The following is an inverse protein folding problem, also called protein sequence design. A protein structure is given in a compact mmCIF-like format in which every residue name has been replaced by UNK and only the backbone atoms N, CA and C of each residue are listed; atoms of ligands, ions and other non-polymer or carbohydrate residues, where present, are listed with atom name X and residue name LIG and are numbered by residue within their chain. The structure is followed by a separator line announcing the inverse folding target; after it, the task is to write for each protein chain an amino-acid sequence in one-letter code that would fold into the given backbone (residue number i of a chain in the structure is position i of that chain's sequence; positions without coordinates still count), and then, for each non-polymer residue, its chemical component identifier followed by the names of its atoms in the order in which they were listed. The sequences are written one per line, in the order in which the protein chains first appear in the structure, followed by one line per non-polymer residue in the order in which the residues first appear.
data_IF_754842221727
#
_entry.id   IF_754842221727
#
_cell.length_a   1.000
_cell.length_b   1.000
_cell.length_c   1.000
_cell.angle_alpha   90.00
_cell.angle_beta   90.00
_cell.angle_gamma   90.00
#
_symmetry.space_group_name_H-M   'P 1'
#
loop_
_entity.id
_entity.type
_entity.pdbx_description
1 polymer ?
#
# COMPACT_ATOMS: atom_id res chain seq x y z
N UNK A 1 10.38 -22.61 7.86
CA UNK A 1 11.99 -22.08 8.02
C UNK A 1 11.51 -22.28 9.63
N UNK A 2 13.02 -22.62 10.09
CA UNK A 2 12.64 -22.57 11.80
C UNK A 2 13.24 -21.05 11.82
N UNK A 3 12.96 -20.73 13.32
CA UNK A 3 13.34 -19.00 13.41
C UNK A 3 14.45 -19.06 13.88
N UNK A 4 15.58 -19.77 13.73
CA UNK A 4 17.24 -19.53 13.43
C UNK A 4 17.62 -19.43 11.88
N UNK A 5 17.15 -20.24 11.57
CA UNK A 5 17.45 -20.10 9.80
C UNK A 5 16.79 -18.87 9.27
N UNK A 6 15.70 -18.29 9.48
CA UNK A 6 15.53 -16.70 9.44
C UNK A 6 16.08 -15.93 10.01
N UNK A 7 15.90 -16.49 11.38
CA UNK A 7 17.62 -15.20 11.94
C UNK A 7 19.15 -15.20 11.24
N UNK A 8 19.38 -16.24 10.89
CA UNK A 8 20.82 -16.21 10.08
C UNK A 8 20.07 -15.70 8.67
N UNK A 9 19.48 -15.83 8.15
CA UNK A 9 18.91 -15.42 6.66
C UNK A 9 19.11 -13.70 6.67
N UNK A 10 18.14 -13.57 7.68
CA UNK A 10 18.32 -11.91 7.85
C UNK A 10 19.69 -11.06 8.57
N UNK A 11 20.02 -11.98 9.48
CA UNK A 11 21.44 -11.54 9.53
C UNK A 11 22.49 -11.43 7.93
N UNK A 12 22.19 -12.64 7.30
CA UNK A 12 22.94 -12.08 6.14
C UNK A 12 22.30 -11.54 4.69
N UNK A 13 21.02 -10.32 4.92
CA UNK A 13 20.88 -9.39 4.07
C UNK A 13 20.85 -8.35 4.91
N UNK A 14 20.60 -7.97 5.54
CA UNK A 14 20.90 -6.82 6.42
C UNK A 14 21.91 -6.24 6.63
N UNK A 15 22.57 -4.91 6.45
CA UNK A 15 24.02 -4.14 6.91
C UNK A 15 24.28 -4.34 8.65
N UNK A 16 25.63 -4.59 8.74
CA UNK A 16 26.00 -4.67 9.82
C UNK A 16 26.02 -3.36 10.62
N UNK A 17 25.86 -3.17 12.09
CA UNK A 17 25.99 -2.30 12.69
C UNK A 17 24.86 -1.61 13.62
N UNK A 18 25.23 -0.51 14.43
CA UNK A 18 23.54 -0.34 15.42
C UNK A 18 23.24 1.19 14.73
N UNK A 19 21.97 1.17 14.73
CA UNK A 19 21.49 2.26 14.02
C UNK A 19 20.99 3.48 14.22
N UNK A 20 21.63 3.34 15.73
CA UNK A 20 21.23 4.26 16.83
C UNK A 20 22.56 5.20 17.20
N UNK A 21 23.37 4.56 16.17
CA UNK A 21 24.89 5.14 15.97
C UNK A 21 24.68 6.32 14.82
N UNK A 22 23.59 6.19 13.77
CA UNK A 22 23.70 6.72 12.61
C UNK A 22 22.81 7.91 12.36
N UNK A 23 21.28 7.13 13.05
CA UNK A 23 20.01 8.24 13.25
C UNK A 23 19.59 8.75 15.23
N UNK A 24 19.57 9.96 14.58
CA UNK A 24 18.96 10.77 16.00
C UNK A 24 17.81 11.36 15.67
N UNK A 25 17.20 12.02 16.83
CA UNK A 25 15.75 12.77 16.89
C UNK A 25 14.53 11.55 16.18
N UNK A 26 14.47 9.88 16.89
CA UNK A 26 13.58 9.49 16.52
C UNK A 26 12.41 9.75 17.14
N UNK A 27 11.26 9.94 16.28
CA UNK A 27 9.92 10.94 16.77
C UNK A 27 8.67 9.18 15.85
N UNK A 28 8.07 9.08 16.79
CA UNK A 28 6.94 8.14 16.60
C UNK A 28 5.93 9.05 15.72
N UNK A 29 5.92 8.17 13.88
CA UNK A 29 5.05 9.04 13.62
C UNK A 29 3.83 7.59 12.81
N UNK A 30 3.92 6.89 13.32
CA UNK A 30 2.82 5.47 12.96
C UNK A 30 3.12 4.16 14.03
N UNK A 31 2.30 3.52 13.93
CA UNK A 31 2.08 1.81 14.69
C UNK A 31 1.89 0.97 13.34
N UNK A 32 2.55 -0.18 13.54
CA UNK A 32 2.49 -1.16 12.53
C UNK A 32 1.14 -1.98 12.52
N UNK A 33 0.55 -3.04 11.41
CA UNK A 33 -0.46 -3.73 11.82
C UNK A 33 -0.12 -4.52 13.11
N UNK A 34 1.15 -5.25 13.54
CA UNK A 34 1.91 -6.08 14.63
C UNK A 34 1.72 -5.58 15.80
N UNK A 35 1.28 -5.56 16.98
CA UNK A 35 1.60 -5.39 18.21
C UNK A 35 3.40 -5.31 18.37
N UNK A 36 4.08 -4.31 18.58
CA UNK A 36 5.21 -3.94 18.42
C UNK A 36 5.87 -3.16 17.56
N UNK A 37 5.25 -3.18 16.54
CA UNK A 37 5.98 -2.58 15.02
C UNK A 37 5.51 -1.02 15.79
N UNK A 38 6.42 -0.02 15.06
CA UNK A 38 6.94 1.17 15.22
C UNK A 38 7.56 1.90 13.93
N UNK A 39 6.72 3.07 13.06
CA UNK A 39 7.44 3.87 12.47
C UNK A 39 7.57 5.08 12.85
N UNK A 40 9.14 5.51 12.80
CA UNK A 40 9.72 6.41 13.49
C UNK A 40 10.83 7.30 12.13
N UNK A 41 10.03 8.87 12.67
CA UNK A 41 10.73 9.62 11.58
C UNK A 41 12.26 9.96 12.39
N UNK A 42 13.08 9.96 11.88
CA UNK A 42 14.85 9.91 12.58
C UNK A 42 15.30 10.83 11.31
N UNK A 43 16.38 11.24 11.50
CA UNK A 43 17.41 12.71 10.91
C UNK A 43 19.01 11.28 11.03
N UNK A 44 19.63 10.98 9.57
CA UNK A 44 20.49 11.02 9.30
C UNK A 44 21.87 11.69 10.22
N UNK A 45 22.71 11.42 10.68
CA UNK A 45 23.58 12.38 11.53
C UNK A 45 23.99 12.80 10.40
N UNK A 46 24.86 12.06 9.70
CA UNK A 46 25.82 13.11 8.80
C UNK A 46 25.31 14.17 7.37
N UNK A 47 24.38 13.98 7.21
CA UNK A 47 23.43 14.74 6.14
C UNK A 47 22.28 15.74 6.77
N UNK A 48 21.21 15.49 8.02
CA UNK A 48 20.69 15.83 8.61
C UNK A 48 19.54 15.81 7.26
N UNK A 49 19.07 14.26 6.50
CA UNK A 49 18.19 13.89 5.99
C UNK A 49 17.20 13.32 6.70
N UNK A 50 16.18 13.35 6.54
CA UNK A 50 14.78 12.82 7.38
C UNK A 50 14.58 11.00 6.32
N UNK A 51 14.46 10.52 7.04
CA UNK A 51 13.83 9.10 6.78
C UNK A 51 12.69 8.66 7.95
N UNK A 52 12.35 7.54 7.56
CA UNK A 52 11.31 6.29 8.04
C UNK A 52 11.95 5.09 8.48
N UNK A 53 11.78 5.08 9.65
CA UNK A 53 12.31 3.75 10.17
C UNK A 53 11.44 2.94 10.60
N UNK A 54 11.37 2.07 9.83
CA UNK A 54 9.84 0.87 10.55
C UNK A 54 10.72 -0.41 11.44
N UNK A 55 10.22 0.08 12.32
CA UNK A 55 11.47 -1.01 13.85
C UNK A 55 10.11 -2.24 13.73
N UNK A 56 10.44 -3.83 13.52
CA UNK A 56 9.23 -4.34 13.75
C UNK A 56 10.04 -5.65 14.62
N UNK A 57 9.30 -6.04 15.83
CA UNK A 57 9.55 -7.26 16.65
C UNK A 57 8.81 -8.38 16.08
N UNK A 58 10.37 -8.97 15.67
CA UNK A 58 10.68 -10.62 15.18
C UNK A 58 9.66 -11.51 15.98
N UNK A 59 9.75 -11.38 17.27
CA UNK A 59 9.00 -12.61 18.36
C UNK A 59 7.61 -12.46 18.21
N UNK A 60 7.06 -11.39 17.54
CA UNK A 60 4.95 -10.79 17.70
C UNK A 60 4.65 -11.38 16.47
N UNK A 61 5.87 -11.35 15.22
CA UNK A 61 5.11 -11.61 13.77
C UNK A 61 5.25 -13.26 13.80
N UNK A 62 3.26 -13.02 13.11
CA UNK A 62 3.04 -14.75 12.96
C UNK A 62 3.63 -15.47 11.86
N UNK A 63 4.14 -14.93 11.06
CA UNK A 63 5.32 -15.13 9.87
C UNK A 63 6.07 -14.13 9.47
N UNK A 64 7.50 -14.81 10.18
CA UNK A 64 8.86 -14.27 10.00
C UNK A 64 8.89 -14.50 8.30
N UNK A 65 8.97 -15.19 8.05
CA UNK A 65 9.27 -15.62 6.42
C UNK A 65 8.95 -14.38 5.31
N UNK A 66 7.49 -13.42 5.89
CA UNK A 66 7.15 -12.03 5.02
C UNK A 66 8.17 -11.20 5.04
N UNK A 67 8.53 -11.47 5.97
CA UNK A 67 9.86 -9.97 6.40
C UNK A 67 11.10 -10.10 5.83
N UNK A 68 11.34 -11.16 5.48
CA UNK A 68 12.57 -11.27 4.62
C UNK A 68 12.09 -10.90 2.98
N UNK A 69 10.38 -11.55 2.99
CA UNK A 69 10.12 -11.09 1.50
C UNK A 69 10.26 -9.59 1.44
N UNK A 70 9.89 -8.91 2.18
CA UNK A 70 9.57 -7.29 2.48
C UNK A 70 11.11 -6.59 2.03
N UNK A 71 11.85 -7.22 2.73
CA UNK A 71 13.03 -6.75 2.32
C UNK A 71 14.01 -6.54 0.96
N UNK A 72 13.91 -8.22 1.23
CA UNK A 72 14.16 -8.33 -0.80
C UNK A 72 13.00 -7.59 -1.78
N UNK A 73 12.26 -7.88 -1.67
CA UNK A 73 11.24 -7.29 -2.70
C UNK A 73 11.50 -5.52 -2.83
N UNK A 74 11.50 -4.75 -1.79
CA UNK A 74 11.53 -3.29 -1.71
C UNK A 74 12.89 -2.88 -2.03
N UNK A 75 14.42 -3.65 -1.97
CA UNK A 75 15.79 -3.51 -2.05
C UNK A 75 15.91 -3.83 -3.68
N UNK A 76 15.24 -4.88 -4.34
CA UNK A 76 14.97 -5.42 -5.24
C UNK A 76 14.25 -4.32 -6.78
N UNK A 77 13.21 -3.97 -6.13
CA UNK A 77 12.38 -3.20 -7.18
C UNK A 77 12.22 -1.76 -6.94
N UNK A 78 12.90 -0.81 -7.21
CA UNK A 78 13.00 0.29 -7.00
C UNK A 78 12.43 1.02 -8.40
N UNK A 79 11.39 1.34 -8.22
CA UNK A 79 11.13 2.75 -8.44
C UNK A 79 10.38 3.98 -8.06
N UNK A 80 10.18 5.06 -8.77
CA UNK A 80 9.90 6.20 -8.79
C UNK A 80 8.30 6.47 -7.95
N UNK A 81 7.64 5.20 -8.47
CA UNK A 81 6.25 4.98 -7.37
C UNK A 81 6.22 4.04 -6.16
N UNK A 82 7.14 3.60 -6.04
CA UNK A 82 7.69 2.99 -5.02
C UNK A 82 8.33 3.56 -3.80
N UNK A 83 7.86 3.31 -2.54
CA UNK A 83 8.74 4.05 -1.30
C UNK A 83 10.22 3.83 -1.64
N UNK A 84 10.91 4.68 -1.48
CA UNK A 84 12.48 3.77 -1.76
C UNK A 84 13.52 3.20 0.03
N UNK A 85 13.33 2.30 -0.48
CA UNK A 85 14.53 0.94 0.62
C UNK A 85 15.99 1.75 0.37
N UNK A 86 15.95 2.57 1.30
CA UNK A 86 17.65 2.87 1.98
C UNK A 86 18.30 1.77 2.70
N UNK A 87 18.15 1.59 3.86
CA UNK A 87 19.11 0.22 4.47
C UNK A 87 18.06 -0.13 5.06
N UNK A 88 18.52 -1.93 6.20
CA UNK A 88 18.23 -2.68 7.33
C UNK A 88 19.12 -2.87 8.04
N UNK A 89 18.75 -3.16 9.63
CA UNK A 89 19.08 -3.92 10.34
C UNK A 89 18.87 -4.58 11.60
N UNK A 90 19.48 -5.48 11.53
CA UNK A 90 19.25 -6.73 12.95
C UNK A 90 19.79 -6.13 14.16
N UNK A 91 18.61 -5.24 15.28
CA UNK A 91 19.13 -5.15 16.27
C UNK A 91 18.44 -5.66 17.62
N UNK A 92 18.86 -6.66 17.92
CA UNK A 92 18.58 -8.06 18.93
C UNK A 92 17.94 -9.10 18.27
N UNK A 93 16.12 -8.80 18.44
CA UNK A 93 15.13 -9.02 18.14
C UNK A 93 14.46 -8.34 16.88
N UNK A 94 15.14 -7.35 16.87
CA UNK A 94 14.48 -6.06 16.36
C UNK A 94 14.64 -6.00 14.97
N UNK A 95 13.74 -5.97 13.66
CA UNK A 95 14.41 -5.57 12.54
C UNK A 95 13.65 -4.05 12.70
N UNK A 96 14.70 -3.71 11.74
CA UNK A 96 14.77 -1.76 11.49
C UNK A 96 15.13 -1.92 10.08
N UNK A 97 14.01 -1.21 9.36
CA UNK A 97 14.15 -0.88 7.88
C UNK A 97 13.80 0.29 7.74
N UNK A 98 14.74 0.47 7.06
CA UNK A 98 15.27 2.15 7.00
C UNK A 98 14.97 3.05 5.11
N UNK A 99 13.81 3.73 4.77
CA UNK A 99 13.19 4.07 3.68
C UNK A 99 13.27 5.85 3.75
N UNK A 100 13.04 6.44 2.73
CA UNK A 100 12.63 7.72 2.56
C UNK A 100 11.38 8.02 3.58
N UNK A 101 11.38 9.57 4.18
CA UNK A 101 9.92 9.72 4.43
C UNK A 101 9.62 10.88 4.19
N UNK A 102 8.29 10.33 3.76
CA UNK A 102 7.24 11.03 2.58
C UNK A 102 6.60 11.98 4.04
N UNK A 103 6.87 13.11 3.98
CA UNK A 103 6.05 13.67 4.79
C UNK A 103 4.69 14.47 4.95
N UNK A 104 4.23 14.03 3.12
CA UNK A 104 2.81 14.06 3.06
C UNK A 104 1.76 13.85 3.87
N UNK A 105 2.77 12.23 4.36
CA UNK A 105 1.59 11.38 5.00
C UNK A 105 0.86 10.44 4.32
N UNK A 106 -0.23 9.51 4.91
CA UNK A 106 -1.27 8.70 4.21
C UNK A 106 -1.83 9.05 2.98
N UNK A 107 -2.30 8.50 2.33
CA UNK A 107 -3.70 8.46 1.23
C UNK A 107 -4.59 8.86 2.71
N UNK A 108 -4.72 7.63 3.28
CA UNK A 108 -5.88 7.51 4.25
C UNK A 108 -5.91 9.12 5.20
N UNK A 109 -5.55 9.72 5.65
CA UNK A 109 -5.39 11.20 6.16
C UNK A 109 -5.82 12.20 4.76
N UNK A 110 -5.81 12.44 3.71
CA UNK A 110 -6.44 12.66 2.89
C UNK A 110 -7.99 12.71 2.56
N UNK A 111 -7.93 11.73 2.10
CA UNK A 111 -9.53 10.72 1.84
C UNK A 111 -10.80 10.84 3.46
N UNK A 112 -10.17 11.08 4.26
CA UNK A 112 -11.13 11.35 6.05
C UNK A 112 -11.25 12.70 5.85
N UNK A 113 -10.26 13.69 5.57
CA UNK A 113 -10.22 15.10 6.20
C UNK A 113 -10.66 15.86 4.90
N UNK A 114 -10.91 15.39 3.69
CA UNK A 114 -11.19 16.21 2.34
C UNK A 114 -11.52 15.90 1.39
N UNK A 115 -12.25 16.58 -0.04
CA UNK A 115 -13.03 15.82 -0.84
C UNK A 115 -11.87 15.97 -2.35
N UNK A 116 -11.89 14.94 -2.52
CA UNK A 116 -10.24 15.02 -3.48
C UNK A 116 -12.37 14.90 -5.40
N UNK A 117 -11.52 15.28 -6.07
CA UNK A 117 -12.24 15.71 -7.35
C UNK A 117 -11.24 14.72 -8.16
N UNK A 118 -12.38 14.16 -8.90
CA UNK A 118 -11.71 12.97 -10.46
C UNK A 118 -10.30 13.59 -10.98
N UNK A 119 -10.11 14.69 -11.31
CA UNK A 119 -8.57 15.00 -11.58
C UNK A 119 -7.64 14.49 -10.81
N UNK A 120 -7.85 14.55 -9.54
CA UNK A 120 -6.75 14.22 -8.62
C UNK A 120 -6.96 13.16 -8.10
N UNK A 121 -7.73 12.42 -8.52
CA UNK A 121 -8.09 10.69 -8.08
C UNK A 121 -7.79 9.63 -9.08
N UNK A 122 -7.73 10.50 -10.80
CA UNK A 122 -7.30 9.73 -11.76
C UNK A 122 -5.69 10.48 -11.31
N UNK A 123 -5.04 11.46 -11.42
CA UNK A 123 -3.76 11.52 -11.09
C UNK A 123 -3.12 10.39 -9.94
N UNK A 124 -3.62 10.25 -8.50
CA UNK A 124 -3.71 9.04 -7.87
C UNK A 124 -3.29 7.45 -8.15
N UNK A 125 -4.90 7.02 -9.27
CA UNK A 125 -4.96 6.19 -9.98
C UNK A 125 -3.81 5.91 -10.84
N UNK A 126 -3.08 6.92 -11.52
CA UNK A 126 -2.25 6.83 -12.93
C UNK A 126 -0.57 6.23 -11.87
N UNK A 127 -0.36 7.06 -10.89
CA UNK A 127 0.14 6.80 -9.72
C UNK A 127 1.03 5.31 -9.48
N UNK A 128 0.15 5.10 -8.72
CA UNK A 128 -0.25 3.74 -8.00
C UNK A 128 -0.42 2.34 -9.34
N UNK A 129 -0.92 2.97 -10.24
CA UNK A 129 -1.19 1.69 -11.41
C UNK A 129 0.23 1.38 -12.51
N UNK A 130 1.25 2.60 -12.28
CA UNK A 130 2.62 2.68 -12.87
C UNK A 130 3.29 1.37 -11.86
N UNK A 131 3.48 1.67 -10.31
CA UNK A 131 3.86 1.02 -9.60
C UNK A 131 2.88 -0.62 -9.93
N UNK A 132 2.00 -0.40 -10.31
CA UNK A 132 1.51 -2.25 -9.99
C UNK A 132 1.67 -2.87 -11.36
N UNK A 133 1.71 -1.94 -12.27
CA UNK A 133 2.77 -2.61 -13.86
C UNK A 133 3.95 -2.47 -13.41
N UNK A 134 4.93 -1.93 -13.06
CA UNK A 134 6.21 -2.24 -12.68
C UNK A 134 6.29 -3.50 -11.44
N UNK A 135 5.51 -3.74 -10.27
CA UNK A 135 5.36 -4.78 -9.41
C UNK A 135 5.28 -6.31 -10.43
N UNK A 136 3.97 -6.15 -11.14
CA UNK A 136 3.84 -7.36 -11.74
C UNK A 136 4.31 -7.72 -12.58
N UNK A 137 5.07 -7.06 -13.66
CA UNK A 137 6.18 -7.20 -15.21
C UNK A 137 6.85 -8.10 -14.08
N UNK A 138 7.43 -8.20 -12.56
CA UNK A 138 8.32 -8.77 -12.04
C UNK A 138 8.38 -9.33 -11.07
N UNK A 139 6.77 -9.94 -11.36
CA UNK A 139 6.26 -11.16 -10.79
C UNK A 139 5.78 -10.86 -9.22
N UNK A 140 5.51 -9.58 -8.86
CA UNK A 140 5.39 -9.52 -7.48
C UNK A 140 4.05 -8.86 -7.45
N UNK A 141 2.98 -9.86 -6.79
CA UNK A 141 1.80 -9.32 -6.19
C UNK A 141 1.84 -8.48 -4.69
N UNK A 142 1.30 -7.25 -4.57
CA UNK A 142 1.38 -6.28 -3.49
C UNK A 142 0.02 -6.79 -2.27
N UNK A 143 -0.95 -7.82 -2.53
CA UNK A 143 -2.00 -7.83 -1.50
C UNK A 143 -2.39 -7.36 -0.78
N UNK A 144 -1.84 -6.33 -0.33
CA UNK A 144 -2.91 -5.17 0.50
C UNK A 144 -2.92 -3.58 -0.09
N UNK A 145 -3.38 -3.31 -1.15
CA UNK A 145 -3.38 -2.20 -1.94
C UNK A 145 -4.77 -1.38 -1.06
N UNK A 146 -4.02 -0.36 -0.34
CA UNK A 146 -5.42 0.68 0.45
C UNK A 146 -4.55 1.93 0.87
N UNK A 147 -5.58 2.93 0.94
CA UNK A 147 -5.15 4.36 1.36
C UNK A 147 -3.83 4.71 2.51
N UNK A 148 -4.00 3.74 3.18
CA UNK A 148 -2.95 3.88 4.13
C UNK A 148 -1.64 3.38 3.59
N UNK A 149 -1.35 2.27 2.76
CA UNK A 149 -0.43 1.94 2.31
C UNK A 149 -0.05 2.82 1.01
N UNK A 150 -0.05 3.92 0.54
CA UNK A 150 -0.05 5.26 -0.08
C UNK A 150 0.13 6.21 0.43
N UNK A 151 1.76 6.81 0.08
CA UNK A 151 2.20 7.98 0.59
C UNK A 151 2.52 8.82 -0.08
N UNK A 152 2.21 10.10 0.33
CA UNK A 152 2.60 11.34 -0.09
C UNK A 152 3.60 12.44 -0.05
N UNK A 153 4.40 12.74 -0.83
CA UNK A 153 5.12 13.87 -0.94
C UNK A 153 4.51 15.30 -0.67
N UNK A 154 4.90 15.83 0.23
CA UNK A 154 4.98 17.58 0.03
C UNK A 154 4.53 18.09 -1.56
N UNK A 155 5.26 18.07 -1.99
CA UNK A 155 4.86 18.08 -4.02
C UNK A 155 4.17 17.69 -4.53
N UNK A 156 3.24 16.21 -3.73
CA UNK A 156 2.37 15.62 -4.35
C UNK A 156 2.58 14.66 -4.86
N UNK A 157 3.97 14.21 -5.11
CA UNK A 157 4.63 12.81 -5.49
C UNK A 157 3.31 11.36 -4.44
N UNK A 158 3.12 10.64 -5.59
CA UNK A 158 2.76 9.24 -4.76
C UNK A 158 3.29 7.87 -4.67
N UNK A 159 3.39 7.16 -3.71
CA UNK A 159 4.13 6.20 -3.26
C UNK A 159 3.93 4.96 -2.92
N UNK A 160 3.57 3.62 -3.38
CA UNK A 160 3.25 2.87 -2.63
C UNK A 160 4.19 1.97 -1.72
N UNK A 161 3.78 1.81 -0.90
CA UNK A 161 4.39 1.01 0.86
C UNK A 161 4.12 -0.56 1.37
N UNK A 162 4.56 -1.04 2.51
CA UNK A 162 4.15 -1.95 3.06
C UNK A 162 4.09 -2.88 2.50
N UNK A 163 5.19 -3.63 1.51
CA UNK A 163 4.91 -5.41 1.07
C UNK A 163 5.03 -6.45 2.22
N UNK A 164 4.76 -6.38 3.65
CA UNK A 164 4.91 -7.44 4.36
C UNK A 164 4.15 -8.07 4.20
N UNK A 165 2.75 -8.35 3.16
CA UNK A 165 2.28 -9.23 2.33
C UNK A 165 2.32 -8.92 1.21
N UNK A 166 3.51 -8.52 0.71
CA UNK A 166 3.68 -9.30 -0.52
C UNK A 166 4.21 -10.44 -0.96
N UNK A 167 3.69 -11.16 -2.69
CA UNK A 167 4.38 -12.44 -2.58
C UNK A 167 5.13 -12.43 -3.80
N UNK A 168 6.23 -13.28 -4.39
CA UNK A 168 6.67 -13.43 -6.02
C UNK A 168 6.31 -14.38 -6.00
N UNK A 169 5.51 -14.47 -7.34
CA UNK A 169 5.05 -15.75 -8.20
C UNK A 169 6.17 -15.89 -9.33
N UNK A 170 6.36 -17.18 -9.68
CA UNK A 170 7.28 -17.77 -10.77
C UNK A 170 6.32 -18.35 -11.78
N UNK A 171 7.12 -18.37 -13.47
CA UNK A 171 6.05 -19.52 -14.04
C UNK A 171 5.30 -20.65 -13.60
N UNK A 172 6.19 -21.62 -12.81
CA UNK A 172 5.85 -22.76 -12.13
C UNK A 172 4.48 -22.63 -11.17
N UNK A 173 4.49 -21.41 -10.38
CA UNK A 173 3.70 -21.37 -9.69
C UNK A 173 3.26 -19.65 -9.83
N UNK A 174 2.61 -19.69 -10.87
CA UNK A 174 1.82 -17.99 -10.84
C UNK A 174 1.03 -17.65 -10.30
N UNK A 175 0.27 -18.40 -9.38
CA UNK A 175 -0.65 -18.39 -8.45
C UNK A 175 -0.73 -18.57 -7.16
N UNK A 176 -1.53 -17.94 -5.93
CA UNK A 176 -1.19 -18.20 -4.43
C UNK A 176 -2.74 -18.56 -4.11
N UNK A 177 -2.80 -18.98 -2.93
CA UNK A 177 -4.07 -19.31 -2.34
C UNK A 177 -4.33 -18.38 -0.75
N UNK A 178 -3.81 -17.95 -0.44
CA UNK A 178 -3.39 -17.63 0.82
C UNK A 178 -4.16 -16.66 0.98
N UNK A 179 -5.20 -16.24 1.78
CA UNK A 179 -6.09 -15.61 2.58
C UNK A 179 -5.31 -14.68 3.08
N UNK A 180 -4.70 -13.66 2.27
CA UNK A 180 -3.89 -12.62 3.28
C UNK A 180 -4.14 -11.24 2.75
N UNK A 181 -4.05 -9.84 3.53
CA UNK A 181 -4.35 -8.78 2.79
C UNK A 181 -5.34 -8.05 4.38
N UNK A 182 -5.89 -6.65 3.70
CA UNK A 182 -6.89 -5.94 4.26
C UNK A 182 -8.12 -6.46 4.07
N UNK A 183 -9.27 -7.08 5.02
CA UNK A 183 -10.82 -7.76 4.42
C UNK A 183 -11.59 -7.35 3.28
N UNK A 184 -11.72 -5.10 3.59
CA UNK A 184 -12.62 -4.44 3.15
C UNK A 184 -12.27 -4.33 1.79
N UNK A 185 -10.66 -4.72 1.08
CA UNK A 185 -9.78 -4.48 0.24
C UNK A 185 -9.78 -5.93 -0.57
N UNK A 186 -10.35 -7.04 -0.24
CA UNK A 186 -9.86 -8.22 -0.54
C UNK A 186 -10.65 -8.50 -2.17
N UNK A 187 -10.11 -9.54 -3.04
CA UNK A 187 -10.55 -9.49 -4.10
C UNK A 187 -11.71 -10.68 -3.75
N UNK A 188 -12.72 -10.92 -4.23
CA UNK A 188 -13.49 -11.49 -4.17
C UNK A 188 -12.85 -13.36 -4.54
N UNK A 189 -11.94 -13.49 -5.57
CA UNK A 189 -11.30 -14.73 -5.58
C UNK A 189 -10.54 -14.79 -4.42
N UNK A 190 -9.55 -14.05 -3.72
CA UNK A 190 -9.08 -14.27 -2.40
C UNK A 190 -9.94 -14.67 -1.71
N UNK A 191 -10.73 -14.19 -1.34
CA UNK A 191 -12.24 -14.30 0.32
C UNK A 191 -12.78 -15.64 -0.20
N UNK A 192 -12.98 -16.05 -1.46
CA UNK A 192 -13.40 -17.17 -1.68
C UNK A 192 -12.60 -18.82 -2.08
N UNK A 193 -10.98 -18.22 -1.76
CA UNK A 193 -10.44 -18.91 -1.00
C UNK A 193 -9.44 -19.78 -2.71
N UNK A 194 -9.96 -18.95 -3.80
CA UNK A 194 -9.42 -19.60 -5.00
C UNK A 194 -8.12 -19.14 -5.30
N UNK A 195 -7.40 -19.77 -6.47
CA UNK A 195 -5.92 -19.92 -6.80
C UNK A 195 -6.38 -18.31 -7.39
N UNK A 196 -5.38 -17.14 -6.99
CA UNK A 196 -5.69 -15.89 -7.61
C UNK A 196 -3.85 -15.37 -7.99
N UNK A 197 -3.89 -14.63 -8.93
CA UNK A 197 -2.77 -13.62 -9.35
C UNK A 197 -3.05 -12.55 -9.61
N UNK A 198 -1.83 -11.82 -10.05
CA UNK A 198 -1.86 -9.86 -9.69
C UNK A 198 -2.79 -9.16 -10.29
N UNK A 199 -4.10 -9.75 -10.53
CA UNK A 199 -5.33 -8.56 -10.74
C UNK A 199 -5.92 -8.65 -9.46
N UNK A 200 -5.79 -9.51 -8.10
CA UNK A 200 -6.33 -8.87 -6.92
C UNK A 200 -5.69 -7.45 -6.81
N UNK A 201 -4.88 -7.19 -6.93
CA UNK A 201 -3.86 -5.83 -6.32
C UNK A 201 -4.82 -4.54 -7.18
N UNK A 202 -5.64 -5.14 -8.72
CA UNK A 202 -6.43 -4.04 -9.12
C UNK A 202 -7.91 -4.34 -8.86
N UNK A 203 -8.62 -5.01 -7.82
CA UNK A 203 -9.43 -4.93 -6.90
C UNK A 203 -9.03 -3.90 -6.16
N UNK A 204 -7.84 -4.07 -5.61
CA UNK A 204 -8.05 -3.62 -4.17
C UNK A 204 -7.78 -1.66 -5.01
N UNK A 205 -7.40 -1.58 -5.56
CA UNK A 205 -7.08 -0.72 -6.52
C UNK A 205 -8.24 0.38 -6.78
N UNK A 206 -9.15 -0.51 -7.10
CA UNK A 206 -10.67 -0.06 -7.43
C UNK A 206 -11.54 0.23 -5.97
N UNK A 207 -11.63 -0.64 -4.86
CA UNK A 207 -12.08 -0.62 -3.52
C UNK A 207 -10.86 0.98 -2.88
N UNK A 208 -10.05 0.91 -3.32
CA UNK A 208 -9.42 2.50 -2.89
C UNK A 208 -9.89 4.08 -3.83
N UNK A 209 -10.30 3.22 -4.68
CA UNK A 209 -11.02 4.35 -5.99
C UNK A 209 -12.30 4.98 -5.18
N UNK A 210 -12.93 4.06 -4.67
CA UNK A 210 -14.23 4.41 -3.49
C UNK A 210 -14.17 5.37 -2.11
N UNK A 211 -12.51 4.84 -1.59
CA UNK A 211 -12.32 5.67 -0.45
C UNK A 211 -12.20 7.25 -0.86
N UNK A 212 -11.37 7.08 -1.92
CA UNK A 212 -11.27 8.65 -2.07
C UNK A 212 -12.83 8.90 -2.95
N UNK A 213 -13.80 8.78 -3.16
CA UNK A 213 -14.94 8.97 -3.61
C UNK A 213 -15.71 9.22 -2.17
N UNK A 214 -15.98 7.87 -1.34
CA UNK A 214 -16.56 8.23 -0.59
C UNK A 214 -16.50 8.50 1.03
N UNK A 215 -14.87 8.32 1.05
CA UNK A 215 -13.65 8.70 2.59
C UNK A 215 -13.61 7.20 3.11
N UNK A 216 -14.14 5.96 2.65
CA UNK A 216 -14.21 4.75 3.54
C UNK A 216 -14.49 3.87 2.16
N UNK A 217 -13.67 2.71 2.90
CA UNK A 217 -13.92 1.40 1.52
C UNK A 217 -15.60 0.85 1.80
N UNK A 218 -16.25 -0.17 1.13
CA UNK A 218 -17.12 -0.72 1.26
C UNK A 218 -17.46 -1.68 2.51
N UNK A 219 -18.80 -1.60 3.40
CA UNK A 219 -19.07 -2.57 4.32
C UNK A 219 -17.49 -2.14 5.98
N UNK A 220 -17.19 -1.03 5.19
CA UNK A 220 -16.38 -0.54 6.75
C UNK A 220 -16.96 -0.77 8.47
N UNK A 221 -18.16 -0.06 8.42
CA UNK A 221 -19.43 -0.66 9.35
C UNK A 221 -19.76 -1.89 9.93
N UNK A 222 -19.66 -2.89 9.10
CA UNK A 222 -19.19 -4.22 9.33
C UNK A 222 -18.47 -4.73 9.94
N UNK A 223 -19.11 -5.83 10.70
CA UNK A 223 -17.34 -6.64 11.16
C UNK A 223 -16.59 -7.25 10.14
N UNK A 224 -15.38 -7.79 10.65
CA UNK A 224 -14.60 -7.71 9.15
C UNK A 224 -15.02 -9.02 8.58
N UNK A 225 -15.42 -10.64 9.23
CA UNK A 225 -15.89 -11.51 8.58
C UNK A 225 -17.18 -11.46 7.72
N UNK A 226 -18.22 -10.52 8.26
CA UNK A 226 -19.58 -10.38 7.89
C UNK A 226 -19.00 -9.24 6.51
N UNK A 227 -18.05 -8.27 6.02
CA UNK A 227 -17.55 -7.91 5.37
C UNK A 227 -16.92 -8.83 4.10
N UNK A 228 -16.45 -10.03 4.55
CA UNK A 228 -15.96 -10.90 3.70
C UNK A 228 -17.27 -11.85 2.86
N UNK A 229 -17.95 -12.11 3.70
CA UNK A 229 -19.34 -12.60 3.16
C UNK A 229 -19.91 -11.80 2.69
N UNK A 230 -20.00 -10.46 2.35
CA UNK A 230 -20.97 -9.60 1.37
C UNK A 230 -19.64 -9.31 0.45
N UNK A 231 -18.52 -9.49 0.67
CA UNK A 231 -17.75 -9.28 -0.59
C UNK A 231 -17.74 -10.56 -1.52
N UNK A 232 -17.97 -11.98 -1.21
CA UNK A 232 -18.27 -13.06 -1.89
C UNK A 232 -19.77 -12.99 -2.92
N UNK A 233 -20.81 -12.78 -1.52
CA UNK A 233 -22.44 -12.99 -2.57
C UNK A 233 -22.55 -11.91 -3.04
N UNK A 234 -22.14 -10.32 -2.79
CA UNK A 234 -22.76 -9.26 -4.01
C UNK A 234 -21.83 -8.83 -4.58
N UNK A 235 -20.37 -9.25 -4.90
CA UNK A 235 -19.76 -8.86 -6.34
C UNK A 235 -19.26 -7.79 -6.36
N UNK A 236 -19.52 -6.96 -7.15
CA UNK A 236 -18.89 -5.42 -7.41
C UNK A 236 -19.92 -4.45 -6.15
N UNK A 237 -19.28 -3.98 -5.34
CA UNK A 237 -20.12 -2.93 -4.58
C UNK A 237 -20.42 -1.78 -4.93
N UNK A 238 -21.66 -1.55 -4.62
CA UNK A 238 -22.59 -0.39 -5.54
C UNK A 238 -22.10 1.10 -5.19
N UNK A 239 -21.70 2.12 -5.86
CA UNK A 239 -21.83 3.30 -4.99
C UNK A 239 -23.13 4.35 -4.43
N UNK A 240 -23.25 5.11 -3.21
CA UNK A 240 -23.90 5.61 -2.58
C UNK A 240 -24.69 6.07 -3.56
N UNK A 241 -23.65 7.08 -4.13
CA UNK A 241 -24.38 8.57 -5.35
C UNK A 241 -23.87 7.83 -6.87
N UNK A 242 -23.47 7.41 -7.11
CA UNK A 242 -23.20 7.07 -8.84
C UNK A 242 -23.33 8.07 -9.76
N UNK A 243 -24.39 8.65 -10.03
CA UNK A 243 -24.85 9.64 -10.77
C UNK A 243 -24.26 11.21 -10.61
N UNK A 244 -23.40 11.32 -9.09
CA UNK A 244 -22.48 12.03 -9.24
C UNK A 244 -20.38 12.27 -9.60
N UNK A 245 -20.77 10.92 -10.86
CA UNK A 245 -19.52 10.78 -11.38
C UNK A 245 -19.68 10.42 -12.58
N UNK A 246 -18.66 11.06 -13.34
CA UNK A 246 -18.56 10.87 -14.80
C UNK A 246 -18.70 9.81 -15.19
N UNK A 247 -19.19 9.48 -16.52
CA UNK A 247 -19.64 8.12 -17.17
C UNK A 247 -18.30 7.27 -17.20
N UNK A 248 -17.08 8.63 -17.56
CA UNK A 248 -15.95 7.97 -17.34
C UNK A 248 -15.24 7.40 -16.38
N UNK A 249 -15.20 7.75 -15.34
CA UNK A 249 -14.97 7.33 -14.42
C UNK A 249 -15.19 5.88 -13.47
N UNK A 250 -17.15 5.89 -13.99
CA UNK A 250 -17.62 4.78 -13.54
C UNK A 250 -17.00 3.44 -14.64
N UNK A 251 -16.73 3.91 -15.80
CA UNK A 251 -16.23 2.26 -16.74
C UNK A 251 -14.77 2.26 -15.92
N UNK A 252 -13.97 3.35 -15.36
CA UNK A 252 -12.70 2.92 -14.86
C UNK A 252 -13.06 1.87 -13.54
N UNK A 253 -13.62 2.27 -13.16
CA UNK A 253 -14.40 1.57 -11.63
C UNK A 253 -14.70 0.03 -11.99
N UNK A 254 -15.47 -0.12 -12.90
CA UNK A 254 -16.03 -1.20 -13.71
C UNK A 254 -15.06 -1.79 -14.54
N UNK A 255 -14.20 -1.72 -15.07
CA UNK A 255 -13.08 -2.42 -15.19
C UNK A 255 -11.86 -2.80 -14.09
N UNK A 256 -11.93 -2.22 -13.08
CA UNK A 256 -11.01 -2.33 -11.98
C UNK A 256 -12.42 -3.74 -11.09
N UNK A 257 -13.28 -3.07 -10.60
CA UNK A 257 -14.27 -3.98 -9.68
C UNK A 257 -15.11 -5.20 -11.14
N UNK A 258 -14.43 -5.57 -11.63
CA UNK A 258 -15.12 -6.20 -12.38
C UNK A 258 -14.49 -8.10 -12.04
N UNK A 259 -15.99 -9.20 -11.92
CA UNK A 259 -15.74 -10.00 -10.96
C UNK A 259 -14.90 -11.18 -11.95
N UNK A 260 -15.02 -11.33 -13.19
CA UNK A 260 -14.36 -12.20 -14.38
C UNK A 260 -12.91 -11.92 -13.91
N UNK A 261 -11.89 -12.02 -13.26
CA UNK A 261 -10.79 -12.25 -13.06
C UNK A 261 -10.05 -11.80 -14.64
N UNK A 262 -10.58 -12.96 -15.89
CA UNK A 262 -10.08 -12.80 -16.92
C UNK A 262 -10.33 -11.18 -17.58
N UNK A 263 -11.71 -10.52 -17.59
CA UNK A 263 -12.30 -9.62 -18.08
C UNK A 263 -11.72 -8.38 -17.14
N UNK A 264 -11.12 -7.99 -16.11
CA UNK A 264 -11.07 -7.77 -15.23
C UNK A 264 -9.58 -7.02 -15.91
N UNK A 265 -9.29 -5.37 -15.85
CA UNK A 265 -7.91 -4.89 -16.31
C UNK A 265 -6.97 -5.32 -15.63
N UNK A 266 -6.03 -5.33 -16.53
CA UNK A 266 -4.48 -5.60 -15.97
C UNK A 266 -3.98 -3.86 -15.72
N UNK A 267 -3.00 -3.99 -14.61
CA UNK A 267 -2.45 -2.46 -14.74
C UNK A 267 -2.14 -1.98 -16.14
N UNK A 268 -1.11 -2.64 -16.72
CA UNK A 268 -1.23 -2.27 -18.20
C UNK A 268 -2.16 -1.75 -19.03
N UNK A 269 -3.20 -2.15 -19.12
CA UNK A 269 -4.59 -1.72 -20.01
C UNK A 269 -5.78 -0.50 -19.09
N UNK A 270 -5.38 -0.44 -17.95
CA UNK A 270 -5.86 0.33 -17.14
C UNK A 270 -5.20 1.65 -17.22
N UNK A 271 -3.69 1.40 -17.57
CA UNK A 271 -2.91 2.47 -17.78
C UNK A 271 -3.38 3.27 -19.07
N UNK A 272 -4.39 2.62 -20.25
CA UNK A 272 -4.91 3.32 -21.23
C UNK A 272 -5.97 4.07 -21.21
N UNK A 273 -6.96 3.86 -19.94
CA UNK A 273 -7.82 4.13 -19.90
C UNK A 273 -8.28 5.80 -20.00
N UNK A 274 -9.20 6.36 -20.41
CA UNK A 274 -9.70 7.67 -20.95
C UNK A 274 -9.80 8.14 -19.85
N UNK A 275 -10.25 7.33 -18.33
CA UNK A 275 -10.31 8.42 -17.24
C UNK A 275 -9.07 9.15 -16.75
N UNK A 276 -7.93 8.20 -16.91
CA UNK A 276 -6.40 8.92 -16.58
C UNK A 276 -5.85 10.23 -16.97
N UNK A 277 -6.33 10.35 -18.27
CA UNK A 277 -6.02 11.79 -19.32
C UNK A 277 -6.71 12.81 -18.30
N UNK A 278 -7.84 12.92 -17.54
CA UNK A 278 -8.27 14.20 -16.38
C UNK A 278 -6.90 14.64 -15.84
N UNK A 279 -6.20 13.32 -15.53
CA UNK A 279 -5.59 13.25 -14.67
C UNK A 279 -4.35 14.71 -13.83
N UNK A 280 -4.59 15.35 -12.98
CA UNK A 280 -4.26 16.55 -12.73
C UNK A 280 -2.66 16.70 -12.55
N UNK A 281 -1.82 17.76 -12.74
CA UNK A 281 -0.65 17.38 -11.73
C UNK A 281 -0.72 17.19 -10.91
N UNK A 282 0.74 16.55 -10.25
CA UNK A 282 0.68 16.25 -9.03
C UNK A 282 0.15 17.26 -7.66
N UNK A 283 1.22 18.46 -7.94
CA UNK A 283 0.78 19.61 -7.39
C UNK A 283 -0.04 19.89 -6.97
N UNK A 284 -1.73 19.40 -7.85
CA UNK A 284 -2.92 19.80 -6.89
C UNK A 284 -2.92 18.69 -6.13
N UNK A 285 -2.51 18.13 -5.18
CA UNK A 285 -2.99 16.76 -4.09
C UNK A 285 -2.15 17.69 -3.04
N UNK A 286 -1.31 18.88 -3.04
CA UNK A 286 -0.46 19.47 -2.22
C UNK A 286 -1.88 20.55 -1.06
N UNK A 287 -2.70 21.59 -1.89
CA UNK A 287 -3.40 21.76 -0.63
C UNK A 287 -4.22 20.82 0.33
N UNK A 288 -4.82 19.59 -0.19
CA UNK A 288 -5.46 18.43 0.45
C UNK A 288 -4.74 17.83 1.39
N UNK A 289 -3.27 17.61 1.33
CA UNK A 289 -1.88 17.60 2.12
C UNK A 289 -2.11 17.89 2.75
N UNK A 290 -2.24 19.78 2.99
CA UNK A 290 -1.78 20.81 3.97
C UNK A 290 -3.22 20.97 4.74
N UNK A 291 -4.08 20.98 4.41
CA UNK A 291 -5.60 20.96 4.93
C UNK A 291 -5.78 19.28 5.71
N UNK A 292 -5.66 18.44 5.54
CA UNK A 292 -5.34 17.22 6.13
C UNK A 292 -5.19 16.89 7.32
N UNK A 293 -3.45 17.61 6.87
CA UNK A 293 -2.15 17.48 8.54
C UNK A 293 -2.79 18.88 9.11
N UNK A 294 -3.57 19.59 8.85
CA UNK A 294 -4.07 21.05 10.34
C UNK A 294 -5.19 20.66 10.95
N UNK A 295 -5.68 19.14 9.63
CA UNK A 295 -6.95 18.71 10.63
C UNK A 295 -6.90 18.10 11.80
N UNK A 296 -5.61 16.86 11.37
CA UNK A 296 -5.17 16.15 12.37
C UNK A 296 -4.20 16.36 13.68
N UNK A 297 -3.69 18.03 13.14
CA UNK A 297 -3.26 19.16 14.42
C UNK A 297 -4.20 19.25 15.08
N UNK A 298 -5.49 19.76 14.99
CA UNK A 298 -6.53 19.91 15.61
C UNK A 298 -7.49 19.01 16.30
N UNK A 299 -7.19 17.83 15.97
CA UNK A 299 -7.75 17.04 16.77
C UNK A 299 -7.21 16.24 17.87
N UNK A 300 -5.91 16.57 18.18
CA UNK A 300 -4.66 16.47 19.14
C UNK A 300 -4.69 17.59 19.85
#
# INVERSE_FOLDING_TARGET
MSDEEILEKLRSIVSVGDPKKKYTNFEKIGQGLVSGDSCNNALLDLFSLQVAIKQMNLQQQPKKELIINEILVMRENKNSNIVNYLDSYLVGEELWVVMEYLAGGSLTDVVTETCMDEGQIAAVCRECLQALEFLHSNQVIHRDIKSDNILLGMDGSVKLTDFGFCAQITPEQSKRSTMVGTPYWMAPEVVTRKAYGPKVDIWSLGIMAIEMIEGEPPYLNENPLRALYLIATNGTPELQNPEKLSPIFRDFLNRCLEMDVEKRGSAKELLQHQFLKIAKPLSSLTPLIIAAKEAAKNNH
#
